data_IF_233522909593
#
_entry.id   IF_233522909593
#
_cell.length_a   1.000
_cell.length_b   1.000
_cell.length_c   1.000
_cell.angle_alpha   90.00
_cell.angle_beta   90.00
_cell.angle_gamma   90.00
#
_symmetry.space_group_name_H-M   'P 1'
#
loop_
_entity.id
_entity.type
_entity.pdbx_description
1 polymer ?
#
# COMPACT_ATOMS: atom_id res chain seq x y z
N UNK A 1 -1.23 -7.83 -11.55
CA UNK A 1 -1.90 -8.34 -10.48
C UNK A 1 -2.08 -7.16 -9.04
N UNK A 2 -3.14 -6.63 -8.55
CA UNK A 2 -3.32 -5.85 -7.43
C UNK A 2 -3.24 -6.63 -6.45
N UNK A 3 -2.25 -6.22 -5.26
CA UNK A 3 -1.88 -6.12 -3.93
C UNK A 3 -3.13 -6.27 -2.99
N UNK A 4 -4.05 -7.23 -2.69
CA UNK A 4 -4.81 -7.26 -2.06
C UNK A 4 -4.85 -7.61 -0.19
N UNK A 5 -5.28 -6.59 0.19
CA UNK A 5 -4.75 -6.41 1.97
C UNK A 5 -5.62 -7.22 2.55
N UNK A 6 -6.76 -7.65 2.09
CA UNK A 6 -7.74 -8.78 3.16
C UNK A 6 -7.74 -9.77 2.80
N UNK A 7 -7.33 -10.04 1.14
CA UNK A 7 -6.70 -11.63 1.09
C UNK A 7 -5.79 -11.78 1.67
N UNK A 8 -4.57 -11.35 1.79
CA UNK A 8 -3.01 -11.40 2.31
C UNK A 8 -3.59 -11.73 4.05
N UNK A 9 -4.92 -11.14 5.12
CA UNK A 9 -4.77 -10.93 6.50
C UNK A 9 -5.55 -12.01 6.68
N UNK A 10 -6.79 -13.24 5.56
CA UNK A 10 -7.06 -14.32 5.62
C UNK A 10 -5.99 -15.10 5.43
N UNK A 11 -5.72 -15.27 4.66
CA UNK A 11 -3.92 -16.06 4.35
C UNK A 11 -3.38 -16.12 5.51
N UNK A 12 -2.81 -15.35 6.45
CA UNK A 12 -2.05 -14.83 7.59
C UNK A 12 -3.18 -15.45 8.36
N UNK A 13 -4.14 -15.13 8.85
CA UNK A 13 -4.74 -15.81 9.84
C UNK A 13 -5.19 -17.16 9.90
N UNK A 14 -4.91 -17.93 8.44
CA UNK A 14 -4.93 -18.96 8.63
C UNK A 14 -3.92 -19.83 8.85
N UNK A 15 -3.12 -19.32 8.83
CA UNK A 15 -1.67 -19.96 8.60
C UNK A 15 -1.05 -20.10 10.21
N UNK A 16 0.10 -21.12 10.65
CA UNK A 16 0.32 -21.46 11.77
C UNK A 16 0.32 -20.20 12.16
N UNK A 17 0.18 -19.88 13.61
CA UNK A 17 0.04 -18.95 14.01
C UNK A 17 1.72 -18.39 14.83
N UNK A 18 1.96 -17.33 14.98
CA UNK A 18 3.42 -16.75 15.99
C UNK A 18 4.30 -16.60 14.67
N UNK A 19 5.53 -16.60 15.06
CA UNK A 19 6.72 -15.77 14.60
C UNK A 19 7.57 -17.26 14.36
N UNK A 20 8.13 -17.41 12.81
CA UNK A 20 9.07 -18.12 11.95
C UNK A 20 10.30 -17.94 12.05
N UNK A 21 11.48 -18.57 12.09
CA UNK A 21 12.75 -18.94 12.05
C UNK A 21 13.11 -19.33 11.20
N UNK A 22 14.61 -18.89 10.81
CA UNK A 22 15.43 -19.79 9.95
C UNK A 22 16.05 -20.96 10.93
N UNK A 23 15.48 -22.47 10.53
CA UNK A 23 15.87 -22.99 11.19
C UNK A 23 17.35 -23.72 10.98
N UNK A 24 17.28 -25.35 10.73
CA UNK A 24 18.12 -26.61 10.72
C UNK A 24 18.26 -25.70 8.58
N UNK A 25 19.74 -26.94 8.11
CA UNK A 25 19.67 -27.05 6.93
C UNK A 25 19.92 -28.68 6.16
N UNK A 26 20.00 -28.80 4.91
CA UNK A 26 19.61 -30.12 4.56
C UNK A 26 21.12 -29.70 3.71
N UNK A 27 22.13 -30.96 3.96
CA UNK A 27 23.75 -31.05 3.40
C UNK A 27 23.54 -32.07 2.57
N UNK A 28 23.91 -32.17 1.15
CA UNK A 28 23.96 -33.02 0.46
C UNK A 28 25.31 -34.40 1.07
N UNK A 29 25.34 -35.42 -0.22
CA UNK A 29 25.96 -36.31 0.26
C UNK A 29 27.80 -35.73 -0.23
N UNK A 30 27.76 -34.82 -0.85
CA UNK A 30 29.23 -34.07 -0.93
C UNK A 30 29.11 -33.22 -0.17
N UNK A 31 28.92 -32.91 1.06
CA UNK A 31 29.28 -31.93 1.51
C UNK A 31 28.83 -30.36 1.62
N UNK A 32 28.03 -30.12 0.16
CA UNK A 32 27.34 -28.80 0.12
C UNK A 32 26.07 -28.57 0.47
N UNK A 33 25.70 -27.41 0.94
CA UNK A 33 24.27 -27.10 0.93
C UNK A 33 23.51 -27.55 -0.07
N UNK A 34 22.01 -28.14 0.32
CA UNK A 34 21.09 -28.39 -0.52
C UNK A 34 19.81 -27.44 -0.19
N UNK A 35 19.57 -26.97 0.90
CA UNK A 35 18.46 -26.29 1.35
C UNK A 35 18.61 -25.52 2.56
N UNK A 36 17.96 -24.46 2.93
CA UNK A 36 17.30 -23.81 4.02
C UNK A 36 16.43 -24.04 4.88
N UNK A 37 15.70 -24.29 6.11
CA UNK A 37 14.47 -24.39 6.48
C UNK A 37 14.10 -23.47 7.55
N UNK A 38 12.52 -23.03 7.13
CA UNK A 38 11.99 -22.27 8.00
C UNK A 38 10.75 -22.75 8.82
N UNK A 39 11.05 -22.54 9.73
CA UNK A 39 10.78 -23.25 11.00
C UNK A 39 9.70 -22.03 11.86
N UNK A 40 8.71 -22.96 12.30
CA UNK A 40 8.23 -22.31 13.84
C UNK A 40 8.80 -22.08 15.05
N UNK A 41 8.81 -20.87 15.18
CA UNK A 41 9.11 -20.68 16.40
C UNK A 41 8.71 -21.56 18.01
N UNK A 42 9.47 -22.02 18.30
CA UNK A 42 9.08 -22.79 19.59
C UNK A 42 9.81 -22.91 20.94
N UNK A 43 9.67 -22.17 22.25
CA UNK A 43 10.50 -21.62 22.65
C UNK A 43 11.79 -21.53 22.45
N UNK A 44 11.45 -20.17 21.55
CA UNK A 44 13.18 -19.37 21.70
C UNK A 44 13.96 -20.48 19.93
N UNK A 45 13.52 -21.38 19.79
CA UNK A 45 14.16 -22.21 19.05
C UNK A 45 13.30 -22.89 17.72
N UNK A 46 14.44 -23.77 16.74
CA UNK A 46 13.44 -23.85 15.63
C UNK A 46 12.86 -24.79 15.82
N UNK A 47 11.28 -25.15 16.04
CA UNK A 47 10.27 -26.26 15.92
C UNK A 47 10.09 -26.44 14.62
N UNK A 48 8.91 -26.87 14.20
CA UNK A 48 8.64 -27.81 12.92
C UNK A 48 8.92 -26.96 11.50
N UNK A 49 9.08 -27.53 11.02
CA UNK A 49 9.89 -26.95 9.21
C UNK A 49 7.95 -26.55 8.88
N UNK A 50 8.05 -25.27 8.36
CA UNK A 50 6.84 -24.82 7.64
C UNK A 50 7.03 -24.24 5.84
N UNK A 51 8.44 -23.87 5.44
CA UNK A 51 8.50 -24.42 4.22
C UNK A 51 10.30 -24.19 4.09
N UNK A 52 10.85 -24.29 3.04
CA UNK A 52 12.36 -24.46 2.74
C UNK A 52 12.64 -24.14 1.34
N UNK A 53 13.73 -23.34 1.87
CA UNK A 53 14.57 -22.27 0.68
C UNK A 53 15.60 -23.64 -0.07
N UNK A 54 15.81 -23.88 -1.27
CA UNK A 54 16.46 -24.29 -1.86
C UNK A 54 17.66 -23.70 -3.01
N UNK A 55 18.59 -24.34 -2.60
CA UNK A 55 19.64 -24.35 -3.38
C UNK A 55 19.42 -24.33 -4.65
N UNK A 56 19.73 -23.30 -5.87
CA UNK A 56 19.06 -23.49 -7.20
C UNK A 56 20.18 -22.59 -8.02
N UNK A 57 19.61 -22.35 -9.33
CA UNK A 57 20.56 -22.03 -10.30
C UNK A 57 20.58 -20.70 -10.51
N UNK A 58 19.98 -19.60 -9.86
CA UNK A 58 19.77 -18.65 -9.70
C UNK A 58 20.71 -18.18 -7.91
N UNK A 59 20.81 -19.06 -7.41
CA UNK A 59 21.51 -18.73 -5.88
C UNK A 59 23.10 -18.86 -6.12
N UNK A 60 23.72 -17.68 -6.00
CA UNK A 60 24.58 -17.58 -6.27
C UNK A 60 26.04 -17.81 -5.24
N UNK A 61 25.33 -18.21 -4.01
CA UNK A 61 25.92 -18.63 -2.87
C UNK A 61 24.84 -19.07 -1.69
N UNK A 62 25.27 -19.79 -0.46
CA UNK A 62 24.81 -20.40 0.76
C UNK A 62 24.22 -19.52 1.21
N UNK A 63 24.83 -18.34 1.41
CA UNK A 63 24.35 -16.91 2.08
C UNK A 63 22.61 -16.44 1.79
N UNK A 64 22.46 -16.07 0.09
CA UNK A 64 21.37 -16.04 -0.41
C UNK A 64 20.49 -17.31 -0.05
N UNK A 65 20.85 -18.27 -0.23
CA UNK A 65 19.46 -18.91 0.23
C UNK A 65 19.72 -19.32 1.73
N UNK A 66 20.05 -19.04 2.53
CA UNK A 66 19.71 -18.20 4.18
C UNK A 66 18.94 -16.78 4.40
N UNK A 67 19.37 -15.93 3.27
CA UNK A 67 18.65 -14.66 3.49
C UNK A 67 17.75 -14.86 3.18
N UNK A 68 17.41 -15.73 1.51
CA UNK A 68 15.77 -15.83 1.59
C UNK A 68 14.77 -16.97 2.57
N UNK A 69 15.58 -17.52 3.13
CA UNK A 69 15.01 -18.40 4.60
C UNK A 69 14.37 -16.94 5.38
N UNK A 70 15.54 -16.56 5.88
CA UNK A 70 15.17 -15.73 6.83
C UNK A 70 14.25 -14.31 6.26
N UNK A 71 14.37 -14.23 5.15
CA UNK A 71 13.22 -12.69 4.73
C UNK A 71 11.60 -13.75 4.73
N UNK A 72 11.59 -14.58 4.59
CA UNK A 72 10.37 -15.71 4.51
C UNK A 72 9.68 -15.78 5.83
N UNK A 73 10.90 -16.22 7.19
CA UNK A 73 11.25 -16.10 8.22
C UNK A 73 10.03 -14.90 8.99
N UNK A 74 11.41 -13.89 8.47
CA UNK A 74 10.49 -12.33 8.70
C UNK A 74 9.03 -11.78 8.13
N UNK A 75 8.88 -12.35 7.30
CA UNK A 75 7.30 -12.46 6.50
C UNK A 75 6.44 -13.67 6.72
N UNK A 76 6.60 -13.69 8.02
CA UNK A 76 5.57 -14.50 9.74
C UNK A 76 4.26 -13.89 9.35
N UNK A 77 3.16 -15.06 9.60
CA UNK A 77 1.65 -14.46 9.95
C UNK A 77 1.54 -13.39 10.63
N UNK A 78 2.05 -13.62 12.29
CA UNK A 78 2.03 -12.60 12.88
C UNK A 78 2.77 -11.36 12.59
N UNK A 79 4.40 -11.21 11.57
CA UNK A 79 4.14 -9.90 11.53
C UNK A 79 3.80 -9.49 10.02
N UNK A 80 3.04 -10.01 9.06
CA UNK A 80 2.43 -9.50 8.00
C UNK A 80 0.81 -9.14 8.88
N UNK A 81 0.54 -9.54 9.96
CA UNK A 81 -0.97 -8.86 10.29
C UNK A 81 -0.64 -7.79 10.82
N UNK A 82 0.33 -7.51 12.34
CA UNK A 82 1.16 -6.66 12.63
C UNK A 82 1.25 -5.40 11.88
N UNK A 83 1.57 -5.48 10.63
CA UNK A 83 1.85 -4.53 9.95
C UNK A 83 1.00 -4.60 8.97
N UNK A 84 -0.46 -5.33 8.71
CA UNK A 84 -1.55 -4.41 8.37
C UNK A 84 -2.17 -3.84 9.15
N UNK A 85 -2.46 -3.98 10.30
CA UNK A 85 -2.54 -3.21 11.29
C UNK A 85 -2.19 -1.84 11.24
N UNK A 86 -0.65 -1.51 11.61
CA UNK A 86 0.08 -0.21 11.18
C UNK A 86 -0.56 0.36 10.21
N UNK A 87 -0.23 -0.43 8.70
CA UNK A 87 -1.32 0.18 7.72
C UNK A 87 -2.74 0.51 7.85
N UNK A 88 -3.61 0.03 8.72
CA UNK A 88 -4.82 0.61 8.56
C UNK A 88 -5.13 1.86 9.37
N UNK A 89 -3.82 1.99 10.56
CA UNK A 89 -3.92 2.61 12.04
C UNK A 89 -3.12 4.15 10.86
N UNK A 90 -2.44 4.13 10.40
CA UNK A 90 -1.50 5.02 9.55
C UNK A 90 -2.76 6.03 8.64
N UNK A 91 -3.46 4.88 7.90
CA UNK A 91 -4.58 5.42 6.89
C UNK A 91 -5.78 5.99 7.43
N UNK A 92 -6.13 5.81 8.42
CA UNK A 92 -7.35 6.43 9.40
C UNK A 92 -6.56 7.57 10.17
N UNK A 93 -5.05 7.82 10.09
CA UNK A 93 -4.89 9.07 10.88
C UNK A 93 -4.27 10.31 9.52
N UNK A 94 -4.42 9.71 8.55
CA UNK A 94 -3.99 10.55 7.56
C UNK A 94 -5.53 11.02 6.95
N UNK A 95 -6.38 10.18 7.09
CA UNK A 95 -7.97 10.54 7.09
C UNK A 95 -8.13 11.61 8.01
N UNK A 96 -7.92 11.53 9.01
CA UNK A 96 -8.11 12.36 10.17
C UNK A 96 -7.45 14.04 9.61
N UNK A 97 -6.05 13.58 9.55
CA UNK A 97 -4.91 14.97 8.86
C UNK A 97 -5.79 15.59 8.04
N UNK A 98 -6.40 14.28 6.95
CA UNK A 98 -6.61 15.34 5.78
C UNK A 98 -8.46 16.35 5.88
N UNK A 99 -9.13 15.39 7.21
CA UNK A 99 -10.07 16.14 7.27
C UNK A 99 -9.86 17.72 8.33
N UNK A 100 -8.94 17.43 9.21
CA UNK A 100 -8.71 18.73 9.54
C UNK A 100 -8.12 19.72 8.78
N UNK A 101 -7.11 19.76 7.87
CA UNK A 101 -6.52 20.33 6.76
C UNK A 101 -7.61 20.95 6.04
N UNK A 102 -8.88 19.83 5.23
CA UNK A 102 -10.00 20.83 4.79
C UNK A 102 -10.13 21.70 5.73
N UNK A 103 -10.87 21.22 6.93
CA UNK A 103 -11.31 22.60 7.76
C UNK A 103 -10.53 23.90 8.13
N UNK A 104 -9.24 23.63 8.09
CA UNK A 104 -8.20 24.84 8.19
C UNK A 104 -8.50 25.99 6.81
N UNK A 105 -8.57 24.67 6.12
CA UNK A 105 -8.06 25.39 4.67
C UNK A 105 -10.00 26.54 4.32
N UNK A 106 -10.99 25.86 4.99
CA UNK A 106 -12.18 26.87 5.07
C UNK A 106 -12.08 27.79 5.69
N UNK A 107 -11.46 27.76 7.04
CA UNK A 107 -11.56 29.11 7.69
C UNK A 107 -10.77 29.82 7.29
N UNK A 108 -9.44 29.58 6.66
CA UNK A 108 -8.56 30.76 5.73
C UNK A 108 -9.21 31.22 4.95
N UNK A 109 -10.24 30.86 4.34
CA UNK A 109 -11.02 31.13 3.23
C UNK A 109 -11.99 32.04 3.91
N UNK A 110 -12.84 31.92 4.50
CA UNK A 110 -13.98 32.22 4.85
C UNK A 110 -13.89 33.15 6.18
N UNK A 111 -13.34 32.45 7.18
CA UNK A 111 -13.08 33.64 8.07
C UNK A 111 -11.76 34.41 9.19
N UNK A 112 -10.52 34.04 8.03
CA UNK A 112 -9.18 34.47 8.15
C UNK A 112 -8.89 36.02 7.94
N UNK A 113 -8.73 36.68 8.68
CA UNK A 113 -8.32 37.85 7.80
C UNK A 113 -7.06 38.83 8.55
N UNK A 114 -6.59 39.08 7.49
CA UNK A 114 -5.35 39.78 7.23
C UNK A 114 -5.35 41.37 7.53
N UNK A 115 -4.61 42.34 8.34
CA UNK A 115 -4.23 43.74 8.27
C UNK A 115 -2.83 43.78 8.26
N UNK A 116 -2.30 44.93 6.89
CA UNK A 116 -0.94 45.19 6.67
C UNK A 116 -1.10 46.78 7.14
N UNK A 117 0.46 47.13 8.09
CA UNK A 117 0.79 47.96 8.22
C UNK A 117 0.34 49.39 7.31
N UNK A 118 0.22 49.00 6.63
CA UNK A 118 0.14 49.96 5.34
C UNK A 118 -1.45 50.41 4.93
N UNK A 119 -2.28 49.01 5.45
CA UNK A 119 -3.84 49.46 5.21
C UNK A 119 -4.83 48.06 5.80
N UNK A 120 -5.63 49.83 6.37
CA UNK A 120 -6.39 49.38 7.79
C UNK A 120 -7.69 48.74 7.46
N UNK A 121 -8.34 47.96 5.80
CA UNK A 121 -9.29 47.24 5.65
C UNK A 121 -8.79 45.95 5.25
N UNK A 122 -9.52 44.96 6.29
CA UNK A 122 -9.25 43.25 6.19
C UNK A 122 -9.38 42.69 4.48
N UNK A 123 -7.95 41.97 4.65
CA UNK A 123 -7.72 41.09 3.40
C UNK A 123 -8.19 39.30 3.99
N UNK A 124 -8.79 38.82 2.90
CA UNK A 124 -9.34 37.30 3.08
C UNK A 124 -7.26 36.71 3.22
N UNK A 125 -6.74 35.91 3.94
CA UNK A 125 -5.93 35.43 4.10
C UNK A 125 -5.53 34.28 3.04
N UNK A 126 -6.62 33.77 2.34
CA UNK A 126 -6.59 33.09 1.23
C UNK A 126 -5.66 33.80 0.14
N UNK A 127 -5.77 34.43 -0.40
CA UNK A 127 -5.19 35.94 -1.01
C UNK A 127 -3.65 35.95 -0.94
N UNK A 128 -3.16 35.36 0.08
CA UNK A 128 -1.61 35.43 0.25
C UNK A 128 -1.33 34.29 0.85
N UNK A 129 -1.96 32.73 0.74
CA UNK A 129 -1.18 31.31 0.28
C UNK A 129 -0.38 31.25 -0.29
N UNK A 130 0.60 30.71 0.19
CA UNK A 130 2.04 30.86 -1.19
C UNK A 130 1.51 29.63 -2.16
N UNK A 131 1.83 29.76 -3.08
CA UNK A 131 1.65 28.65 -4.24
C UNK A 131 2.56 27.53 -3.65
N UNK A 132 2.04 26.43 -4.29
CA UNK A 132 2.33 25.07 -4.27
C UNK A 132 2.40 24.26 -5.34
N UNK A 133 3.56 24.64 -6.02
CA UNK A 133 3.73 24.27 -7.47
C UNK A 133 4.35 23.10 -7.75
N UNK A 134 5.17 22.36 -6.50
CA UNK A 134 5.59 20.98 -6.26
C UNK A 134 3.99 19.86 -6.34
N UNK A 135 3.29 20.39 -5.26
CA UNK A 135 1.92 19.73 -5.35
C UNK A 135 1.00 19.75 -6.60
N UNK A 136 1.04 21.19 -7.23
CA UNK A 136 0.25 21.39 -8.61
C UNK A 136 0.90 20.14 -9.40
N UNK A 137 2.19 20.09 -9.41
CA UNK A 137 2.29 19.56 -10.26
C UNK A 137 2.58 17.67 -10.23
N UNK A 138 2.95 17.22 -8.87
CA UNK A 138 2.23 15.99 -8.63
C UNK A 138 0.82 15.62 -8.76
N UNK A 139 -0.10 16.25 -8.56
CA UNK A 139 -1.69 16.54 -8.38
C UNK A 139 -1.93 16.47 -10.15
N UNK A 140 -1.23 17.31 -11.13
CA UNK A 140 -1.42 16.74 -12.09
C UNK A 140 -0.90 15.49 -13.25
N UNK A 141 0.53 15.21 -12.65
CA UNK A 141 1.06 14.07 -12.70
C UNK A 141 0.12 12.87 -12.34
N UNK A 142 -0.27 12.69 -11.27
CA UNK A 142 -1.18 11.93 -11.11
C UNK A 142 -2.68 11.63 -11.09
N UNK A 143 -2.93 13.01 -12.10
CA UNK A 143 -4.46 13.10 -13.17
C UNK A 143 -3.68 12.40 -14.45
N UNK A 144 -2.46 12.61 -15.01
CA UNK A 144 -2.21 12.17 -16.17
C UNK A 144 -1.90 10.30 -15.85
N UNK A 145 -1.42 10.13 -14.97
CA UNK A 145 -0.61 8.71 -14.73
C UNK A 145 -2.23 7.85 -14.47
N UNK A 146 -3.47 8.35 -13.73
CA UNK A 146 -4.61 7.91 -13.56
C UNK A 146 -5.63 7.80 -15.63
N UNK A 147 -5.24 8.45 -15.91
CA UNK A 147 -5.86 8.73 -17.47
C UNK A 147 -5.06 7.31 -18.17
N UNK A 148 -4.03 7.26 -18.01
CA UNK A 148 -2.70 6.42 -18.52
C UNK A 148 -3.32 4.97 -18.01
N UNK A 149 -3.77 4.69 -17.19
CA UNK A 149 -4.08 3.54 -16.26
C UNK A 149 -5.42 2.98 -17.20
N UNK A 150 -5.93 3.94 -17.12
CA UNK A 150 -7.27 3.41 -17.51
C UNK A 150 -7.16 2.86 -19.51
N UNK A 151 -6.57 3.64 -19.79
CA UNK A 151 -6.01 3.19 -21.36
C UNK A 151 -5.54 2.13 -21.12
N UNK A 152 -4.27 1.41 -20.13
CA UNK A 152 -3.60 0.39 -20.64
C UNK A 152 -4.62 -0.85 -19.73
N UNK A 153 -5.71 -0.32 -18.68
CA UNK A 153 -6.55 -1.68 -18.18
C UNK A 153 -7.45 -2.11 -19.80
N UNK A 154 -8.12 -1.15 -20.51
CA UNK A 154 -8.70 -1.53 -21.60
C UNK A 154 -7.53 -2.69 -22.53
N UNK A 155 -6.70 -2.68 -22.84
CA UNK A 155 -6.17 -2.95 -24.04
C UNK A 155 -6.10 -4.47 -23.81
N UNK A 156 -6.41 -5.27 -22.54
CA UNK A 156 -5.56 -6.50 -21.72
C UNK A 156 -6.95 -7.04 -21.08
N UNK A 157 -8.45 -6.20 -21.70
CA UNK A 157 -9.37 -6.75 -20.62
C UNK A 157 -10.03 -7.43 -21.64
N UNK A 158 -10.18 -9.15 -21.39
CA UNK A 158 -10.94 -10.34 -21.86
C UNK A 158 -12.41 -9.92 -22.24
N UNK A 159 -13.12 -8.77 -21.04
CA UNK A 159 -14.47 -8.56 -21.33
C UNK A 159 -14.82 -7.29 -22.44
N UNK A 160 -14.16 -6.74 -22.59
CA UNK A 160 -13.93 -5.85 -23.81
C UNK A 160 -13.81 -6.20 -25.06
N UNK A 161 -14.89 -6.63 -25.84
CA UNK A 161 -15.10 -7.75 -26.87
C UNK A 161 -15.52 -6.82 -28.00
N UNK A 162 -15.93 -6.08 -28.27
CA UNK A 162 -16.67 -4.97 -28.63
C UNK A 162 -16.86 -3.83 -28.47
N UNK A 163 -17.58 -2.55 -29.39
CA UNK A 163 -17.88 -1.10 -28.90
C UNK A 163 -19.06 -0.84 -27.76
N UNK A 164 -19.59 -2.23 -27.38
CA UNK A 164 -20.92 -2.05 -26.63
C UNK A 164 -20.21 -2.44 -25.21
N UNK A 165 -19.30 -3.48 -25.54
CA UNK A 165 -18.75 -3.99 -23.83
C UNK A 165 -17.78 -2.94 -23.59
N UNK A 166 -16.91 -2.36 -24.47
CA UNK A 166 -16.38 -1.20 -23.97
C UNK A 166 -17.42 0.35 -23.77
N UNK A 167 -17.83 0.69 -24.15
CA UNK A 167 -19.19 1.65 -23.11
C UNK A 167 -19.51 0.75 -22.08
N UNK A 168 -20.27 0.07 -21.61
CA UNK A 168 -20.73 -0.62 -20.52
C UNK A 168 -18.97 -0.57 -19.61
N UNK A 169 -17.95 -0.84 -19.93
CA UNK A 169 -17.09 -0.85 -19.02
C UNK A 169 -16.44 0.17 -18.54
N UNK A 170 -16.75 1.34 -19.75
CA UNK A 170 -16.27 2.86 -19.14
C UNK A 170 -17.45 3.61 -18.05
N UNK A 171 -18.23 3.28 -18.57
CA UNK A 171 -19.52 3.42 -17.39
C UNK A 171 -19.55 3.10 -16.21
N UNK A 172 -18.96 1.61 -16.10
CA UNK A 172 -19.05 1.04 -14.72
C UNK A 172 -17.71 1.72 -14.21
N UNK A 173 -16.79 2.29 -14.80
CA UNK A 173 -15.05 2.27 -14.43
C UNK A 173 -15.87 4.03 -14.43
N UNK A 174 -15.94 4.75 -14.80
CA UNK A 174 -17.02 6.11 -14.40
C UNK A 174 -17.88 6.12 -12.86
N UNK A 175 -18.84 5.29 -12.96
CA UNK A 175 -19.37 5.02 -11.61
C UNK A 175 -19.07 4.95 -10.02
N UNK A 176 -17.63 3.76 -10.69
CA UNK A 176 -16.90 3.26 -9.71
C UNK A 176 -16.20 4.40 -9.16
N UNK A 177 -14.78 5.22 -10.11
CA UNK A 177 -14.51 6.45 -9.96
C UNK A 177 -15.39 7.31 -9.09
N UNK A 178 -16.92 7.72 -9.40
CA UNK A 178 -17.46 8.80 -9.00
C UNK A 178 -18.11 8.13 -7.54
N UNK A 179 -18.22 6.81 -7.38
CA UNK A 179 -18.63 6.03 -5.95
C UNK A 179 -17.35 6.08 -5.03
N UNK A 180 -16.17 5.99 -5.20
CA UNK A 180 -14.98 6.02 -4.85
C UNK A 180 -14.67 7.37 -4.32
N UNK A 181 -14.35 8.00 -5.26
CA UNK A 181 -14.18 9.95 -4.78
C UNK A 181 -15.72 10.33 -3.81
N UNK A 182 -16.75 9.75 -4.49
CA UNK A 182 -18.09 10.07 -2.88
C UNK A 182 -17.39 9.83 -1.70
N UNK A 183 -16.82 8.19 -1.77
CA UNK A 183 -16.51 7.70 -0.49
C UNK A 183 -15.10 8.68 0.20
N UNK A 184 -14.38 9.06 -0.75
CA UNK A 184 -13.35 9.91 -0.20
C UNK A 184 -13.84 11.45 0.26
N UNK A 185 -14.55 11.70 0.00
CA UNK A 185 -15.56 13.25 0.50
C UNK A 185 -16.34 13.12 1.46
N UNK A 186 -16.86 11.59 2.04
CA UNK A 186 -17.41 11.22 2.96
C UNK A 186 -16.76 11.05 3.98
N UNK A 187 -15.71 10.16 3.91
CA UNK A 187 -14.62 10.71 4.86
C UNK A 187 -13.41 11.72 5.06
N UNK A 188 -13.87 11.72 4.43
CA UNK A 188 -12.97 13.76 4.79
C UNK A 188 -13.98 14.41 5.47
N UNK A 189 -15.17 14.59 5.35
CA UNK A 189 -16.23 15.37 5.99
C UNK A 189 -16.85 14.60 8.00
N UNK A 190 -16.13 13.50 7.87
CA UNK A 190 -16.43 13.08 9.25
C UNK A 190 -15.44 13.59 10.54
#
# INVERSE_FOLDING_TARGET
MKFNKQELRKAAEKATEGNYVVGHCDINKHGNLSSVYICQEWNGMAGGVVAECHVNCLTKNSDQVYANAGFMALASPANVISLLEEISTLESRCAELAAENAGLNKFIKDDCFIYTSDDIEPRCASDFKPETPATDAFLAELRAQESKRVYESILDNPAVTDMGSLVDWLEQNANDSIAFAAQLRKEAAQ
#
